data_IF_292899175160
#
_entry.id   IF_292899175160
#
_cell.length_a   1.000
_cell.length_b   1.000
_cell.length_c   1.000
_cell.angle_alpha   90.00
_cell.angle_beta   90.00
_cell.angle_gamma   90.00
#
_symmetry.space_group_name_H-M   'P 1'
#
loop_
_entity.id
_entity.type
_entity.pdbx_description
1 polymer ?
#
# COMPACT_ATOMS: atom_id res chain seq x y z
N UNK A 1 10.46 18.97 8.09
CA UNK A 1 9.63 19.33 7.41
C UNK A 1 8.99 18.59 6.25
N UNK A 2 7.98 18.51 5.90
CA UNK A 2 7.30 17.73 4.51
C UNK A 2 7.15 18.39 3.21
N UNK A 3 7.60 18.08 2.06
CA UNK A 3 6.75 19.15 1.09
C UNK A 3 5.84 19.29 0.99
N UNK A 4 4.59 18.77 1.09
CA UNK A 4 3.49 18.85 0.98
C UNK A 4 2.95 19.71 1.80
N UNK A 5 3.41 19.97 3.35
CA UNK A 5 3.33 20.46 4.35
C UNK A 5 4.06 22.44 3.43
N UNK A 6 4.81 22.20 2.74
CA UNK A 6 5.80 23.33 2.16
C UNK A 6 5.33 23.62 0.83
N UNK A 7 4.66 23.01 0.33
CA UNK A 7 3.92 22.68 -1.11
C UNK A 7 3.65 24.41 -1.97
N UNK A 8 2.92 24.89 -0.70
CA UNK A 8 2.69 26.50 -1.34
C UNK A 8 3.99 27.49 -1.34
N UNK A 9 5.10 27.83 -0.36
CA UNK A 9 6.39 27.91 -0.47
C UNK A 9 7.09 27.72 -1.63
N UNK A 10 7.36 26.20 -1.81
CA UNK A 10 8.03 25.55 -2.84
C UNK A 10 7.79 26.07 -3.78
N UNK A 11 7.02 26.31 -3.86
CA UNK A 11 6.19 26.53 -5.56
C UNK A 11 6.53 27.68 -6.07
N UNK A 12 6.96 29.07 -4.95
CA UNK A 12 7.45 30.01 -5.59
C UNK A 12 9.33 30.36 -5.91
N UNK A 13 9.26 29.21 -5.81
CA UNK A 13 11.07 29.08 -6.02
C UNK A 13 11.73 30.59 -5.52
N UNK A 14 11.40 30.17 -4.42
CA UNK A 14 12.82 31.39 -3.68
C UNK A 14 14.06 30.99 -3.57
N UNK A 15 14.22 29.78 -2.97
CA UNK A 15 15.79 29.21 -3.46
C UNK A 15 15.21 27.70 -4.20
N UNK A 16 16.58 27.13 -5.00
CA UNK A 16 16.77 25.78 -5.28
C UNK A 16 17.57 25.10 -5.38
N UNK A 17 17.96 23.63 -5.69
CA UNK A 17 18.81 22.90 -5.89
C UNK A 17 18.49 22.56 -7.48
N UNK A 18 19.84 22.67 -8.21
CA UNK A 18 19.58 22.22 -9.67
C UNK A 18 20.16 21.44 -10.03
N UNK A 19 20.86 20.37 -9.11
CA UNK A 19 22.02 18.81 -9.33
C UNK A 19 22.65 19.64 -9.66
N UNK A 20 23.34 20.48 -10.15
CA UNK A 20 24.60 20.79 -10.45
C UNK A 20 25.70 20.97 -9.36
N UNK A 21 26.64 20.69 -9.51
CA UNK A 21 28.09 20.55 -8.59
C UNK A 21 29.26 21.74 -9.21
N UNK A 22 29.55 22.09 -7.93
CA UNK A 22 31.17 22.97 -8.33
C UNK A 22 32.26 22.36 -8.50
N UNK A 23 33.30 22.70 -9.35
CA UNK A 23 34.57 22.00 -8.86
C UNK A 23 35.22 21.18 -8.08
N UNK A 24 35.02 21.91 -6.72
CA UNK A 24 34.91 20.57 -5.33
C UNK A 24 34.42 19.59 -5.69
N UNK A 25 33.12 19.04 -5.90
CA UNK A 25 32.00 18.82 -5.89
C UNK A 25 30.61 18.93 -4.94
N UNK A 26 31.05 19.96 -4.44
CA UNK A 26 30.42 20.87 -4.03
C UNK A 26 28.93 21.14 -4.07
N UNK A 27 27.92 21.06 -3.73
CA UNK A 27 25.84 21.31 -4.33
C UNK A 27 26.04 23.11 -4.61
N UNK A 28 25.68 22.91 -5.97
CA UNK A 28 24.73 24.36 -6.13
C UNK A 28 23.67 24.72 -5.52
N UNK A 29 23.52 25.89 -4.82
CA UNK A 29 22.09 26.25 -4.48
C UNK A 29 22.03 27.77 -4.74
N UNK A 30 20.63 27.99 -5.69
CA UNK A 30 20.57 29.36 -5.93
C UNK A 30 19.37 30.01 -5.24
N UNK A 31 19.71 31.27 -5.11
CA UNK A 31 18.45 32.13 -4.51
C UNK A 31 18.04 33.12 -5.77
N UNK A 32 17.25 33.16 -6.76
CA UNK A 32 16.52 33.91 -7.21
C UNK A 32 15.91 34.69 -6.94
N UNK A 33 16.82 36.46 -6.81
CA UNK A 33 15.93 37.30 -5.92
C UNK A 33 14.74 38.03 -6.89
N UNK A 34 13.82 38.45 -6.79
CA UNK A 34 13.16 39.26 -7.23
C UNK A 34 12.64 40.33 -6.50
N UNK A 35 12.26 42.03 -6.69
CA UNK A 35 11.77 42.81 -5.84
C UNK A 35 10.75 42.94 -5.36
N UNK A 36 9.37 41.93 -5.89
CA UNK A 36 8.08 42.26 -5.49
C UNK A 36 7.65 40.83 -4.82
N UNK A 37 8.52 39.49 -4.37
CA UNK A 37 8.10 38.40 -3.84
C UNK A 37 9.07 37.45 -2.68
N UNK A 38 10.30 38.58 -2.25
CA UNK A 38 11.19 38.01 -1.23
C UNK A 38 10.75 38.15 0.10
N UNK A 39 9.68 37.37 0.89
CA UNK A 39 9.78 36.67 2.14
C UNK A 39 10.89 36.37 3.11
N UNK A 40 11.57 36.89 3.94
CA UNK A 40 12.90 36.23 4.90
C UNK A 40 12.75 35.20 5.22
N UNK A 41 11.02 35.08 5.86
CA UNK A 41 10.78 33.85 6.97
C UNK A 41 10.49 32.75 5.89
N UNK A 42 9.94 32.65 4.40
CA UNK A 42 9.56 31.89 3.71
C UNK A 42 11.06 31.36 3.18
N UNK A 43 11.93 31.83 2.56
CA UNK A 43 13.28 31.92 2.44
C UNK A 43 13.88 31.21 3.33
N UNK A 44 14.12 31.48 4.57
CA UNK A 44 14.37 30.56 5.69
C UNK A 44 14.27 28.98 5.69
N UNK A 45 12.62 28.92 5.63
CA UNK A 45 11.83 27.69 5.33
C UNK A 45 12.21 26.92 4.32
N UNK A 46 12.37 27.15 3.22
CA UNK A 46 12.42 27.01 1.97
C UNK A 46 13.99 26.78 1.92
N UNK A 47 15.01 27.07 2.96
CA UNK A 47 16.73 26.85 3.00
C UNK A 47 16.74 25.31 4.20
N UNK A 48 15.81 25.66 4.93
CA UNK A 48 15.71 24.43 6.16
C UNK A 48 15.48 23.23 5.45
N UNK A 49 14.40 23.06 4.42
CA UNK A 49 14.08 22.10 3.82
C UNK A 49 14.93 21.75 2.79
N UNK A 50 15.28 22.43 1.67
CA UNK A 50 16.45 22.33 0.77
C UNK A 50 17.54 21.44 1.33
N UNK A 51 18.20 22.19 2.73
CA UNK A 51 19.38 21.60 3.18
C UNK A 51 19.34 19.79 4.03
N UNK A 52 17.83 19.89 4.43
CA UNK A 52 17.46 18.41 4.74
C UNK A 52 17.76 17.37 3.93
N UNK A 53 17.56 17.78 2.90
CA UNK A 53 17.53 16.61 1.49
C UNK A 53 18.74 15.85 1.02
N UNK A 54 20.42 17.05 0.95
CA UNK A 54 21.12 15.97 0.72
C UNK A 54 21.72 15.05 2.07
N UNK A 55 22.32 14.02 1.70
CA UNK A 55 23.06 13.16 2.35
C UNK A 55 23.80 13.90 3.33
N UNK A 56 24.59 13.50 4.38
CA UNK A 56 25.75 14.01 5.10
C UNK A 56 27.21 13.90 4.27
N UNK A 57 27.40 13.41 3.81
CA UNK A 57 28.57 12.70 2.35
C UNK A 57 28.38 13.95 1.76
N UNK A 58 27.23 14.82 1.36
CA UNK A 58 27.34 15.39 0.29
C UNK A 58 27.33 16.99 0.84
N UNK A 59 26.93 16.95 2.11
CA UNK A 59 26.81 17.92 2.82
C UNK A 59 28.21 18.36 3.43
N UNK A 60 29.24 17.64 3.53
CA UNK A 60 30.39 17.59 3.84
C UNK A 60 31.59 18.11 2.54
N UNK A 61 30.80 18.45 0.94
CA UNK A 61 31.86 18.64 0.12
C UNK A 61 31.64 19.93 0.33
N UNK A 62 30.44 20.80 0.85
CA UNK A 62 30.01 22.18 1.44
C UNK A 62 29.27 22.51 -0.20
N UNK A 63 28.71 23.82 -0.26
CA UNK A 63 27.87 24.61 -1.01
C UNK A 63 28.49 25.66 -1.76
N UNK A 64 28.32 25.65 -3.01
CA UNK A 64 28.20 26.99 -3.45
C UNK A 64 26.99 27.80 -3.91
N UNK A 65 26.56 28.59 -2.74
CA UNK A 65 25.31 29.55 -3.46
C UNK A 65 25.39 30.96 -4.63
N UNK A 66 24.44 30.49 -5.39
CA UNK A 66 24.25 31.77 -6.36
C UNK A 66 22.78 32.39 -5.62
N UNK A 67 23.36 33.95 -5.52
CA UNK A 67 22.32 34.81 -5.23
C UNK A 67 22.18 35.67 -6.31
N UNK A 68 20.72 35.50 -6.97
CA UNK A 68 20.87 36.46 -8.72
C UNK A 68 20.02 37.71 -7.98
N UNK A 69 20.91 38.81 -7.78
CA UNK A 69 20.58 39.89 -7.39
C UNK A 69 20.33 40.60 -8.38
N UNK A 70 20.14 40.31 -9.71
CA UNK A 70 20.07 40.91 -10.92
C UNK A 70 18.92 41.99 -10.87
N UNK A 71 17.64 41.20 -10.75
CA UNK A 71 16.59 41.79 -10.48
C UNK A 71 16.26 42.54 -8.85
N UNK A 72 16.60 42.87 -8.12
CA UNK A 72 16.49 42.72 -6.50
C UNK A 72 17.62 43.92 -6.44
N UNK A 73 16.99 44.63 -4.82
CA UNK A 73 17.22 45.58 -4.27
C UNK A 73 18.53 45.19 -3.57
N UNK A 74 19.56 45.98 -3.55
CA UNK A 74 20.95 45.59 -3.18
C UNK A 74 21.19 45.35 -1.43
N UNK A 75 20.13 46.30 -0.69
CA UNK A 75 19.90 46.07 0.96
C UNK A 75 19.29 44.56 1.29
N UNK A 76 18.38 43.83 0.24
CA UNK A 76 17.91 42.78 0.22
C UNK A 76 18.95 41.69 0.14
N UNK A 77 19.55 41.60 -0.99
CA UNK A 77 21.01 41.01 -1.22
C UNK A 77 21.35 40.91 -0.14
N UNK A 78 21.96 41.86 0.31
CA UNK A 78 22.73 42.07 1.55
C UNK A 78 22.33 41.25 3.08
N UNK A 79 21.51 41.43 3.28
CA UNK A 79 20.18 40.50 4.01
C UNK A 79 20.05 39.46 3.30
N UNK A 80 20.02 38.54 2.57
CA UNK A 80 20.34 37.26 2.33
C UNK A 80 21.45 36.68 2.42
N UNK A 81 22.74 37.44 1.80
CA UNK A 81 23.96 36.96 2.23
C UNK A 81 24.56 37.23 3.75
N UNK A 82 23.72 37.88 4.72
CA UNK A 82 24.20 37.82 5.99
C UNK A 82 23.15 36.95 6.62
N UNK A 83 22.26 36.32 6.21
CA UNK A 83 21.10 35.34 6.54
C UNK A 83 21.73 34.19 6.15
N UNK A 84 22.34 33.50 5.17
CA UNK A 84 23.18 32.40 4.75
C UNK A 84 24.22 32.15 5.84
N UNK A 85 24.82 33.31 6.79
CA UNK A 85 25.75 33.02 7.89
C UNK A 85 24.66 31.80 9.14
N UNK A 86 23.33 32.55 9.11
CA UNK A 86 23.05 31.79 10.27
C UNK A 86 22.56 30.33 9.90
N UNK A 87 21.85 30.88 8.59
CA UNK A 87 21.15 29.24 8.27
C UNK A 87 22.39 28.12 7.49
N UNK A 88 23.36 28.44 7.04
CA UNK A 88 24.32 27.16 6.69
C UNK A 88 25.67 27.49 7.11
N UNK A 89 25.87 27.65 8.29
CA UNK A 89 27.45 28.36 8.53
C UNK A 89 28.20 27.16 8.20
N UNK A 90 27.98 26.07 8.08
CA UNK A 90 29.09 24.57 8.21
C UNK A 90 29.38 24.25 7.22
N UNK A 91 28.51 24.49 6.19
CA UNK A 91 28.73 23.48 4.86
C UNK A 91 28.99 24.82 3.52
N UNK A 92 28.60 26.21 3.73
CA UNK A 92 28.71 27.05 2.55
C UNK A 92 30.69 27.18 2.26
N UNK A 93 31.11 26.92 1.18
CA UNK A 93 32.16 27.21 0.89
C UNK A 93 32.80 28.43 -0.25
N UNK A 94 31.31 29.04 -0.65
CA UNK A 94 31.35 29.84 -1.75
C UNK A 94 30.01 30.33 -1.76
N UNK A 95 29.72 31.98 -2.02
CA UNK A 95 28.83 32.57 -2.29
C UNK A 95 29.00 33.50 -3.15
N UNK A 96 28.17 33.29 -4.82
CA UNK A 96 28.15 33.82 -5.90
C UNK A 96 27.16 35.15 -6.00
N UNK A 97 27.37 36.44 -5.74
CA UNK A 97 26.43 37.37 -5.99
C UNK A 97 26.39 37.99 -7.26
N UNK A 98 25.41 37.74 -8.21
CA UNK A 98 25.10 38.16 -9.73
C UNK A 98 25.17 39.44 -9.26
N UNK A 99 25.45 40.00 -10.29
CA UNK A 99 25.16 41.57 -10.29
C UNK A 99 24.73 41.89 -11.41
N UNK A 100 23.55 43.48 -12.08
CA UNK A 100 23.40 43.63 -12.90
C UNK A 100 24.91 44.19 -13.77
N UNK A 101 24.46 44.06 -15.03
CA UNK A 101 25.81 44.13 -16.15
C UNK A 101 26.52 45.61 -15.57
N UNK A 102 25.09 46.82 -15.65
CA UNK A 102 25.44 48.53 -15.01
C UNK A 102 25.35 48.66 -13.40
N UNK A 103 26.07 47.62 -12.88
CA UNK A 103 25.56 47.84 -11.27
C UNK A 103 26.56 49.64 -10.93
N UNK A 104 25.38 50.27 -9.90
CA UNK A 104 25.71 51.35 -9.97
C UNK A 104 26.93 51.93 -9.09
N UNK A 105 28.27 52.58 -9.29
CA UNK A 105 28.95 52.99 -8.97
C UNK A 105 29.97 51.53 -8.90
N UNK A 106 31.56 52.36 -9.49
CA UNK A 106 32.62 50.86 -9.46
C UNK A 106 33.14 51.91 -7.96
N UNK A 107 32.61 52.36 -7.22
CA UNK A 107 33.38 52.58 -5.74
C UNK A 107 32.32 51.49 -4.48
N UNK A 108 31.25 51.27 -4.89
CA UNK A 108 30.42 50.51 -4.01
C UNK A 108 31.36 49.05 -3.92
N UNK A 109 31.31 48.41 -5.28
CA UNK A 109 31.53 47.33 -5.56
C UNK A 109 32.96 46.31 -4.71
N UNK A 110 33.97 47.46 -4.23
CA UNK A 110 35.51 47.29 -3.77
C UNK A 110 35.18 47.06 -2.12
N UNK A 111 33.87 47.61 -1.63
CA UNK A 111 33.82 47.56 -0.02
C UNK A 111 32.72 46.38 0.39
N UNK A 112 31.91 45.90 -0.65
CA UNK A 112 30.56 45.42 -0.27
C UNK A 112 31.25 43.50 0.40
N UNK A 113 30.68 43.70 1.68
CA UNK A 113 31.10 42.85 2.52
C UNK A 113 32.51 42.70 2.85
N UNK A 114 33.69 43.65 2.85
CA UNK A 114 35.15 43.50 2.86
C UNK A 114 35.20 43.88 4.52
N UNK A 115 34.13 44.29 4.89
CA UNK A 115 34.04 45.00 6.82
C UNK A 115 33.41 43.83 7.28
N UNK A 116 32.94 42.29 6.97
CA UNK A 116 32.28 41.62 6.98
C UNK A 116 32.29 40.47 6.88
N UNK A 117 33.70 39.98 6.22
CA UNK A 117 34.45 38.93 5.33
C UNK A 117 35.08 38.11 6.73
N UNK A 118 35.67 38.19 7.38
CA UNK A 118 35.98 37.50 8.66
C UNK A 118 34.91 37.26 9.46
N UNK A 119 33.79 37.72 9.65
CA UNK A 119 32.98 37.54 10.32
C UNK A 119 31.85 36.36 9.44
N UNK A 120 31.59 36.06 8.54
CA UNK A 120 30.65 35.36 7.69
C UNK A 120 30.95 34.01 7.00
N UNK A 121 32.47 33.54 7.41
CA UNK A 121 33.09 32.21 7.63
C UNK A 121 32.96 31.82 6.08
N UNK A 122 32.50 32.09 5.30
CA UNK A 122 32.71 31.45 3.81
C UNK A 122 32.84 32.84 2.84
N UNK A 123 33.65 32.63 1.31
CA UNK A 123 34.35 33.47 0.59
C UNK A 123 32.64 34.02 -0.51
N UNK A 124 32.89 35.58 -0.64
CA UNK A 124 32.22 36.25 -0.77
C UNK A 124 32.49 36.38 -2.47
N UNK A 125 31.95 36.11 -3.60
CA UNK A 125 32.23 36.92 -5.01
C UNK A 125 31.32 37.18 -5.75
N UNK A 126 31.69 38.90 -5.97
CA UNK A 126 30.79 39.48 -6.99
C UNK A 126 31.25 39.16 -8.48
N UNK A 127 29.99 38.76 -9.13
CA UNK A 127 30.17 38.52 -10.61
C UNK A 127 29.06 38.50 -11.32
N UNK A 128 29.60 39.24 -12.57
CA UNK A 128 28.38 39.19 -13.32
C UNK A 128 27.93 37.40 -14.10
N UNK A 129 26.54 37.48 -14.35
CA UNK A 129 25.87 35.85 -14.58
C UNK A 129 27.01 35.17 -15.43
N UNK A 130 27.37 36.06 -16.75
CA UNK A 130 28.38 35.83 -18.10
C UNK A 130 29.83 35.11 -17.49
N UNK A 131 30.20 35.89 -16.08
CA UNK A 131 31.60 34.91 -15.68
C UNK A 131 31.43 33.98 -14.82
N UNK A 132 30.37 33.51 -14.36
CA UNK A 132 29.92 32.50 -13.42
C UNK A 132 30.55 30.87 -14.23
N UNK A 133 30.17 31.37 -15.19
CA UNK A 133 31.56 29.94 -15.89
C UNK A 133 32.67 29.85 -15.60
N UNK A 134 33.56 31.03 -15.09
CA UNK A 134 34.81 30.95 -14.51
C UNK A 134 34.90 30.01 -12.96
N UNK A 135 33.79 29.81 -12.41
CA UNK A 135 34.18 29.19 -11.01
C UNK A 135 33.22 27.90 -11.16
N UNK A 136 32.62 27.84 -12.20
CA UNK A 136 31.39 26.61 -12.09
C UNK A 136 31.19 26.00 -13.32
N UNK A 137 31.32 25.05 -14.10
CA UNK A 137 31.57 24.19 -15.24
C UNK A 137 29.94 24.51 -15.66
N UNK A 138 29.84 24.65 -16.99
CA UNK A 138 28.34 25.23 -18.08
C UNK A 138 27.88 24.03 -18.25
N UNK A 139 28.23 22.99 -17.97
CA UNK A 139 27.78 21.74 -17.83
C UNK A 139 26.66 21.61 -16.31
N UNK A 140 27.25 22.25 -15.30
CA UNK A 140 26.78 22.08 -13.82
C UNK A 140 26.13 23.71 -13.72
N UNK A 141 25.89 24.28 -14.59
CA UNK A 141 24.95 25.61 -14.40
C UNK A 141 23.75 25.29 -15.04
N UNK A 142 22.61 26.62 -14.69
CA UNK A 142 21.36 26.57 -15.30
C UNK A 142 21.67 27.30 -16.69
N UNK A 143 20.73 27.66 -17.72
CA UNK A 143 20.39 28.42 -18.51
C UNK A 143 20.85 29.66 -18.33
N UNK A 144 19.77 30.17 -17.61
CA UNK A 144 19.77 31.52 -16.76
C UNK A 144 21.00 32.09 -16.28
N UNK A 145 22.22 31.62 -16.32
CA UNK A 145 23.77 32.04 -16.21
C UNK A 145 24.28 31.17 -17.26
N UNK A 146 24.02 31.52 -18.28
CA UNK A 146 25.12 30.92 -19.26
C UNK A 146 25.65 29.32 -19.29
N UNK A 147 24.70 27.93 -18.53
CA UNK A 147 25.00 27.06 -18.54
C UNK A 147 24.36 26.02 -19.61
N UNK A 148 24.41 25.02 -19.44
CA UNK A 148 23.34 23.95 -20.30
C UNK A 148 23.03 22.64 -19.19
N UNK A 149 22.76 23.01 -17.99
CA UNK A 149 21.86 21.57 -17.14
C UNK A 149 20.40 22.49 -17.12
N UNK A 150 19.80 21.20 -17.26
CA UNK A 150 18.28 20.99 -17.34
C UNK A 150 17.66 21.77 -16.36
N UNK A 151 17.00 22.19 -15.69
CA UNK A 151 16.49 22.47 -14.52
C UNK A 151 14.75 22.67 -14.60
N UNK A 152 13.82 22.11 -14.12
CA UNK A 152 12.31 21.78 -14.43
C UNK A 152 11.63 22.02 -12.81
N UNK A 153 11.98 23.56 -12.60
CA UNK A 153 11.68 23.56 -10.57
C UNK A 153 10.28 22.85 -10.49
N UNK A 154 9.08 22.70 -11.55
CA UNK A 154 7.64 22.14 -11.37
C UNK A 154 7.78 20.90 -11.16
N UNK A 155 8.54 20.22 -12.28
CA UNK A 155 8.96 18.46 -12.60
C UNK A 155 10.22 18.47 -11.05
N UNK A 156 10.78 19.00 -10.86
CA UNK A 156 11.74 19.01 -9.17
C UNK A 156 10.24 18.74 -8.24
N UNK A 157 9.61 19.46 -8.76
CA UNK A 157 8.83 19.66 -7.00
C UNK A 157 7.89 18.42 -7.41
N UNK A 158 7.18 18.26 -8.23
CA UNK A 158 6.25 16.97 -8.42
C UNK A 158 6.85 15.21 -8.37
N UNK A 159 7.96 15.23 -8.69
CA UNK A 159 8.66 14.18 -8.23
C UNK A 159 9.21 13.79 -6.48
N UNK A 160 9.73 15.33 -6.12
CA UNK A 160 9.76 15.52 -4.73
C UNK A 160 8.48 14.73 -4.34
N UNK A 161 7.32 15.34 -4.54
CA UNK A 161 6.43 15.04 -3.65
C UNK A 161 5.70 13.25 -3.41
N UNK A 162 6.07 13.10 -5.05
CA UNK A 162 5.87 11.57 -5.29
C UNK A 162 6.82 10.92 -4.18
N UNK A 163 7.75 10.91 -4.61
CA UNK A 163 9.26 10.35 -3.71
C UNK A 163 8.80 10.18 -2.09
N UNK A 164 8.67 11.47 -1.32
CA UNK A 164 8.15 11.75 -0.19
C UNK A 164 7.19 11.01 0.30
N UNK A 165 6.04 10.98 -0.35
CA UNK A 165 4.66 10.39 -0.56
C UNK A 165 4.97 8.78 -0.05
N UNK A 166 5.58 8.08 -1.30
CA UNK A 166 5.72 6.66 -1.31
C UNK A 166 6.82 6.39 -0.28
N UNK A 167 7.97 7.22 0.29
CA UNK A 167 8.58 6.84 1.30
C UNK A 167 8.10 6.58 2.70
N UNK A 168 7.27 7.70 2.56
CA UNK A 168 6.05 8.00 4.40
C UNK A 168 5.40 6.70 4.25
N UNK A 169 4.64 6.01 2.74
CA UNK A 169 3.44 5.39 2.85
C UNK A 169 4.32 3.71 3.09
N UNK A 170 5.21 4.05 2.25
CA UNK A 170 6.20 2.84 2.52
C UNK A 170 6.53 1.82 3.72
N UNK A 171 7.19 3.22 4.47
CA UNK A 171 7.70 3.01 6.19
C UNK A 171 6.24 2.61 7.06
N UNK A 172 5.30 3.36 6.82
CA UNK A 172 4.33 3.71 7.63
C UNK A 172 3.38 2.09 7.50
N UNK A 173 3.76 1.50 6.44
CA UNK A 173 3.01 0.13 6.08
C UNK A 173 4.25 -1.20 6.45
N UNK A 174 5.40 -0.57 6.45
CA UNK A 174 6.27 -1.78 6.50
C UNK A 174 6.55 -2.29 8.00
N UNK A 175 6.13 -0.91 8.94
CA UNK A 175 5.92 -1.40 10.27
C UNK A 175 4.41 -1.22 10.50
N UNK A 176 3.30 -1.29 10.16
CA UNK A 176 2.29 -2.26 10.43
C UNK A 176 2.19 -3.91 9.93
N UNK A 177 2.99 -3.81 8.77
CA UNK A 177 2.83 -5.38 8.66
C UNK A 177 3.86 -5.99 9.19
N UNK A 178 4.73 -5.53 9.82
CA UNK A 178 6.07 -6.47 10.79
C UNK A 178 5.02 -6.24 11.79
N UNK A 179 4.02 -5.85 12.25
CA UNK A 179 3.00 -5.60 14.04
C UNK A 179 2.39 -6.99 13.35
N UNK A 180 1.34 -7.28 12.30
CA UNK A 180 0.38 -8.05 11.84
C UNK A 180 1.50 -9.26 11.76
N UNK A 181 2.32 -8.91 11.14
CA UNK A 181 3.05 -10.89 10.67
C UNK A 181 3.86 -11.51 12.07
N UNK A 182 4.33 -10.53 12.79
CA UNK A 182 4.91 -11.52 14.56
C UNK A 182 3.87 -10.85 15.00
N UNK A 183 2.38 -10.67 15.13
CA UNK A 183 1.45 -10.80 16.04
C UNK A 183 1.29 -11.85 16.04
N UNK A 184 1.26 -12.49 17.97
CA UNK A 184 1.36 -13.88 18.21
C UNK A 184 -0.38 -14.29 18.25
N UNK A 185 -0.01 -15.41 17.92
CA UNK A 185 -1.65 -16.49 16.80
C UNK A 185 -2.56 -16.56 18.44
N UNK A 186 -2.23 -15.61 19.82
CA UNK A 186 -3.58 -15.30 20.79
C UNK A 186 -3.92 -13.56 21.18
N UNK A 187 -3.43 -12.82 20.42
CA UNK A 187 -3.74 -11.56 20.23
C UNK A 187 -5.12 -11.01 19.64
N UNK A 188 -6.09 -11.35 19.48
CA UNK A 188 -7.45 -10.59 19.72
C UNK A 188 -7.97 -10.56 18.10
N UNK A 189 -9.19 -11.05 17.71
CA UNK A 189 -9.74 -11.22 16.70
C UNK A 189 -10.38 -10.11 16.04
N UNK A 190 -9.23 -8.71 16.16
CA UNK A 190 -9.53 -7.04 15.92
C UNK A 190 -9.10 -7.45 14.09
N UNK A 191 -9.47 -7.38 13.43
CA UNK A 191 -8.94 -7.52 12.01
C UNK A 191 -7.86 -6.01 11.74
N UNK A 192 -6.62 -6.52 12.05
CA UNK A 192 -5.99 -5.03 11.72
C UNK A 192 -5.41 -5.14 9.98
N UNK A 193 -6.48 -4.65 9.81
CA UNK A 193 -5.98 -4.12 8.27
C UNK A 193 -4.59 -2.69 7.82
N UNK A 194 -4.31 -3.46 7.38
CA UNK A 194 -2.97 -2.17 7.45
C UNK A 194 -3.84 -0.53 6.77
N UNK A 195 -3.06 0.42 7.29
CA UNK A 195 -4.01 2.04 6.59
C UNK A 195 -3.99 2.16 5.18
N UNK A 196 -2.93 1.32 4.90
CA UNK A 196 -2.86 1.13 3.14
C UNK A 196 -3.01 0.37 2.78
N UNK A 197 -3.37 0.69 1.12
CA UNK A 197 -3.50 -0.83 0.13
C UNK A 197 -2.47 -1.09 0.09
N UNK A 198 -1.82 -2.39 0.33
CA UNK A 198 0.24 -2.75 -0.22
C UNK A 198 -0.06 -3.03 -1.60
N UNK A 199 -0.89 -3.19 -2.67
CA UNK A 199 -0.57 -3.13 -3.69
C UNK A 199 -0.73 -1.51 -4.56
N UNK A 200 -1.57 -1.16 -3.90
CA UNK A 200 -1.79 0.48 -4.29
C UNK A 200 0.03 1.01 -3.84
N UNK A 201 0.44 0.99 -2.81
CA UNK A 201 2.34 1.30 -2.46
C UNK A 201 2.86 0.67 -3.21
N UNK A 202 2.99 -0.41 -3.60
CA UNK A 202 3.65 -1.47 -4.58
C UNK A 202 3.64 -0.39 -5.85
N UNK A 203 2.75 -0.66 -6.47
CA UNK A 203 2.65 0.42 -7.89
C UNK A 203 2.89 1.33 -8.09
N UNK A 204 2.67 1.98 -7.16
CA UNK A 204 3.50 3.83 -6.87
C UNK A 204 4.86 3.89 -6.96
N UNK A 205 5.43 2.73 -6.06
CA UNK A 205 6.92 2.51 -5.87
C UNK A 205 7.52 1.84 -7.62
N UNK A 206 7.08 1.48 -8.32
CA UNK A 206 7.01 0.76 -9.67
C UNK A 206 6.99 1.78 -10.55
N UNK A 207 6.54 2.85 -10.31
CA UNK A 207 5.99 3.91 -11.59
C UNK A 207 6.54 4.79 -11.15
N UNK A 208 7.22 5.01 -9.71
CA UNK A 208 8.57 6.09 -9.29
C UNK A 208 9.81 5.49 -9.72
N UNK A 209 10.23 4.16 -9.47
CA UNK A 209 11.23 3.63 -9.74
C UNK A 209 11.24 3.92 -11.74
N UNK A 210 10.26 3.45 -12.41
CA UNK A 210 10.31 3.33 -13.82
C UNK A 210 10.93 4.75 -14.18
N UNK A 211 10.46 5.68 -13.69
CA UNK A 211 10.48 7.29 -14.03
C UNK A 211 11.98 7.72 -13.69
N UNK A 212 12.68 7.10 -12.76
CA UNK A 212 13.99 7.20 -12.40
C UNK A 212 14.40 6.70 -13.35
N UNK A 213 14.63 5.39 -13.51
CA UNK A 213 15.47 4.53 -14.88
C UNK A 213 15.27 5.12 -15.78
N UNK A 214 14.36 5.54 -16.75
CA UNK A 214 14.13 6.03 -18.04
C UNK A 214 15.05 7.50 -18.12
N UNK A 215 15.88 8.25 -16.79
CA UNK A 215 16.41 9.27 -16.92
C UNK A 215 18.02 8.68 -17.55
N UNK A 216 17.78 7.53 -16.88
CA UNK A 216 19.21 7.16 -17.01
C UNK A 216 19.85 6.84 -18.44
N UNK A 217 18.31 5.79 -19.30
CA UNK A 217 18.86 5.57 -20.42
C UNK A 217 18.54 6.85 -22.23
N UNK A 218 17.35 7.79 -21.34
CA UNK A 218 17.44 9.05 -22.78
C UNK A 218 18.64 9.87 -21.86
N UNK A 219 19.65 9.51 -21.31
CA UNK A 219 21.31 10.50 -20.93
C UNK A 219 22.59 9.75 -21.93
N UNK A 220 21.73 8.52 -21.77
CA UNK A 220 22.99 7.90 -22.62
C UNK A 220 23.12 7.57 -23.85
N UNK A 221 22.01 7.04 -25.02
CA UNK A 221 22.15 6.48 -26.48
C UNK A 221 21.49 7.20 -27.46
N UNK A 222 21.73 8.68 -27.12
CA UNK A 222 22.26 9.68 -27.89
C UNK A 222 23.76 9.99 -29.30
N UNK A 223 23.83 8.68 -29.60
CA UNK A 223 24.88 8.90 -30.94
C UNK A 223 24.62 10.19 -31.70
N UNK A 224 24.77 11.15 -31.53
CA UNK A 224 24.19 12.77 -32.10
C UNK A 224 24.30 13.44 -31.70
N UNK A 225 25.26 14.64 -32.20
CA UNK A 225 25.88 16.03 -32.23
C UNK A 225 24.59 16.81 -31.09
N UNK A 226 24.93 17.20 -29.83
CA UNK A 226 24.55 17.90 -29.01
C UNK A 226 23.27 18.57 -28.40
N UNK A 227 23.20 17.15 -27.26
CA UNK A 227 22.05 17.46 -26.09
C UNK A 227 23.46 17.06 -25.12
N UNK A 228 23.09 17.89 -23.98
CA UNK A 228 23.33 18.37 -22.70
C UNK A 228 23.84 17.06 -21.52
N UNK A 229 24.67 16.55 -21.18
CA UNK A 229 24.60 15.49 -20.18
C UNK A 229 23.63 15.51 -19.21
N UNK A 230 22.93 15.51 -18.77
CA UNK A 230 22.08 15.61 -17.58
C UNK A 230 23.37 14.72 -16.53
N UNK A 231 23.43 15.34 -15.66
CA UNK A 231 24.02 15.62 -13.82
C UNK A 231 23.03 15.32 -12.94
N UNK A 232 22.24 14.44 -12.94
CA UNK A 232 21.48 13.70 -11.24
C UNK A 232 22.15 14.79 -9.97
N UNK A 233 21.59 15.25 -9.23
CA UNK A 233 21.92 15.37 -8.02
C UNK A 233 22.45 13.76 -7.27
N UNK A 234 23.12 13.58 -6.16
CA UNK A 234 24.03 12.44 -5.63
C UNK A 234 22.60 11.88 -4.72
N UNK A 235 21.75 12.92 -4.22
CA UNK A 235 20.63 12.25 -3.63
C UNK A 235 19.72 11.99 -4.73
N UNK A 236 19.21 12.17 -5.93
CA UNK A 236 18.48 11.92 -6.94
C UNK A 236 19.20 10.50 -7.49
N UNK A 237 20.30 10.16 -7.43
CA UNK A 237 21.55 8.78 -7.49
C UNK A 237 21.09 7.61 -6.20
N UNK A 238 20.79 8.66 -4.90
CA UNK A 238 20.58 7.60 -3.65
C UNK A 238 18.86 7.35 -3.96
N UNK A 239 18.04 8.08 -4.72
CA UNK A 239 16.13 7.78 -4.27
C UNK A 239 16.19 6.03 -5.09
N UNK A 240 17.06 6.01 -6.17
CA UNK A 240 16.52 4.57 -6.92
C UNK A 240 17.20 3.54 -6.31
N UNK A 241 17.90 3.50 -5.41
CA UNK A 241 18.55 2.51 -4.53
C UNK A 241 17.28 2.29 -3.51
N UNK A 242 17.17 3.52 -2.76
CA UNK A 242 16.05 3.96 -1.56
C UNK A 242 14.85 3.09 -2.10
N UNK A 243 14.41 3.00 -3.21
CA UNK A 243 13.11 2.94 -3.79
C UNK A 243 12.79 1.38 -4.14
N UNK A 244 14.18 0.82 -4.43
CA UNK A 244 14.17 -0.26 -4.65
C UNK A 244 14.14 -0.99 -3.08
N UNK A 245 14.81 -0.71 -2.37
CA UNK A 245 15.21 -1.46 -1.01
C UNK A 245 13.52 -1.38 -0.34
N UNK A 246 12.68 -0.44 -0.50
CA UNK A 246 11.59 -0.02 0.37
C UNK A 246 10.35 -1.15 -0.49
N UNK A 247 10.69 -0.96 -1.61
CA UNK A 247 10.06 -2.04 -2.75
C UNK A 247 10.43 -4.02 -1.99
N UNK A 248 11.32 -3.95 -2.03
CA UNK A 248 11.60 -5.49 -2.18
C UNK A 248 11.48 -5.75 -0.54
N UNK A 249 11.36 -4.98 0.23
CA UNK A 249 11.06 -5.38 1.98
C UNK A 249 9.61 -5.32 2.05
N UNK A 250 9.08 -4.30 1.39
CA UNK A 250 7.76 -4.08 1.14
C UNK A 250 6.87 -5.94 0.35
N UNK A 251 7.75 -6.41 -0.95
CA UNK A 251 7.05 -7.65 -0.99
C UNK A 251 7.53 -8.82 -0.56
N UNK A 252 8.37 -8.74 0.83
CA UNK A 252 8.51 -9.70 1.75
C UNK A 252 7.65 -9.69 2.71
N UNK A 253 7.17 -8.52 3.62
CA UNK A 253 6.80 -8.69 3.98
C UNK A 253 5.04 -8.63 3.69
N UNK A 254 4.64 -7.91 2.47
CA UNK A 254 3.92 -8.37 2.27
C UNK A 254 2.80 -10.07 1.92
N UNK A 255 3.98 -10.72 1.31
CA UNK A 255 4.04 -11.97 0.83
C UNK A 255 3.80 -12.55 2.39
N UNK A 256 4.10 -12.28 3.51
CA UNK A 256 3.93 -12.86 4.59
C UNK A 256 2.36 -13.11 5.20
N UNK A 257 2.39 -11.39 5.33
CA UNK A 257 1.09 -11.37 4.98
C UNK A 257 -0.19 -11.96 4.24
N UNK A 258 -0.37 -11.61 3.20
CA UNK A 258 -0.92 -12.52 2.42
C UNK A 258 -0.99 -13.93 2.81
N UNK A 259 -0.11 -14.83 3.23
CA UNK A 259 -0.20 -16.09 3.57
C UNK A 259 -0.88 -16.23 4.76
N UNK A 260 -0.71 -15.24 6.28
CA UNK A 260 -1.05 -15.21 7.75
C UNK A 260 -2.59 -14.62 6.87
N UNK A 261 -3.07 -13.80 6.10
CA UNK A 261 -4.63 -14.02 5.66
C UNK A 261 -5.32 -15.36 5.25
N UNK A 262 -4.61 -15.87 4.14
CA UNK A 262 -4.85 -17.30 3.71
C UNK A 262 -5.36 -18.01 5.07
N UNK A 263 -4.05 -18.14 5.86
CA UNK A 263 -4.44 -18.57 6.74
C UNK A 263 -5.88 -18.69 7.97
N UNK A 264 -5.73 -17.64 7.64
CA UNK A 264 -7.39 -16.84 8.94
C UNK A 264 -8.50 -17.66 8.14
N UNK A 265 -8.52 -17.23 6.91
CA UNK A 265 -9.57 -17.56 5.88
C UNK A 265 -9.62 -18.86 5.89
N UNK A 266 -8.69 -19.79 5.76
CA UNK A 266 -8.71 -21.34 6.03
C UNK A 266 -9.48 -21.84 7.27
N UNK A 267 -8.96 -20.94 8.18
CA UNK A 267 -9.71 -21.19 9.71
C UNK A 267 -10.86 -21.23 9.62
N UNK A 268 -11.29 -20.14 9.39
CA UNK A 268 -12.42 -19.48 9.73
C UNK A 268 -13.89 -20.55 9.20
N UNK A 269 -13.37 -20.68 7.65
CA UNK A 269 -13.68 -21.95 6.92
C UNK A 269 -13.92 -23.33 7.56
N UNK A 270 -13.01 -23.01 8.09
CA UNK A 270 -13.31 -24.79 9.12
C UNK A 270 -14.31 -24.73 10.26
N UNK A 271 -13.86 -23.68 11.00
CA UNK A 271 -14.59 -23.58 12.13
C UNK A 271 -16.19 -23.36 11.65
N UNK A 272 -16.46 -22.93 10.38
CA UNK A 272 -18.37 -22.12 10.11
C UNK A 272 -18.29 -23.82 9.50
N UNK A 273 -17.41 -24.79 8.93
CA UNK A 273 -18.20 -26.27 8.26
C UNK A 273 -18.49 -27.17 9.67
N UNK A 274 -17.64 -27.05 10.77
CA UNK A 274 -17.67 -27.48 11.98
C UNK A 274 -18.86 -26.84 12.76
N UNK A 275 -19.40 -25.83 12.83
CA UNK A 275 -20.73 -25.33 13.55
C UNK A 275 -21.37 -26.27 12.57
N UNK A 276 -21.56 -26.08 11.31
CA UNK A 276 -22.77 -26.31 10.51
C UNK A 276 -23.12 -28.11 10.95
N UNK A 277 -22.03 -28.35 10.74
CA UNK A 277 -22.06 -30.13 10.92
C UNK A 277 -22.33 -30.28 12.32
N UNK A 278 -22.29 -30.11 12.80
CA UNK A 278 -22.74 -30.31 14.28
C UNK A 278 -24.33 -30.03 14.53
N UNK A 279 -24.65 -28.85 13.90
CA UNK A 279 -25.84 -28.37 13.81
C UNK A 279 -27.33 -29.43 13.14
N UNK A 280 -26.27 -29.89 12.13
CA UNK A 280 -27.23 -31.14 11.05
C UNK A 280 -26.90 -32.60 12.16
N UNK A 281 -26.14 -32.74 13.03
CA UNK A 281 -25.71 -33.91 13.63
C UNK A 281 -27.12 -33.83 14.91
N UNK A 282 -26.98 -32.48 15.21
CA UNK A 282 -27.68 -32.43 16.67
C UNK A 282 -29.01 -32.25 15.83
N UNK A 283 -29.38 -31.64 14.94
CA UNK A 283 -30.76 -31.79 14.43
C UNK A 283 -31.32 -33.30 14.49
N UNK A 284 -30.17 -33.68 13.63
CA UNK A 284 -31.23 -35.51 12.99
C UNK A 284 -31.17 -36.33 14.52
N UNK A 285 -30.25 -36.63 14.89
CA UNK A 285 -30.19 -37.05 16.44
C UNK A 285 -30.76 -36.83 17.38
N UNK A 286 -31.52 -35.14 17.51
CA UNK A 286 -32.61 -35.23 18.48
C UNK A 286 -33.83 -34.95 17.79
N UNK A 287 -34.02 -33.73 17.11
CA UNK A 287 -35.48 -33.19 16.86
C UNK A 287 -35.81 -34.60 15.92
N UNK A 288 -35.48 -34.72 15.11
CA UNK A 288 -35.54 -35.76 13.68
C UNK A 288 -36.02 -37.14 14.31
N UNK A 289 -35.36 -37.81 15.16
CA UNK A 289 -34.82 -38.73 15.89
C UNK A 289 -36.08 -39.09 16.42
N UNK A 290 -36.60 -38.01 17.07
CA UNK A 290 -38.01 -37.77 17.94
C UNK A 290 -38.85 -37.95 17.21
N UNK A 291 -39.01 -37.15 16.48
CA UNK A 291 -40.60 -37.22 15.62
C UNK A 291 -40.73 -38.67 14.58
N UNK A 292 -39.02 -39.59 14.10
CA UNK A 292 -39.69 -40.95 13.93
C UNK A 292 -39.91 -42.06 15.05
N UNK A 293 -39.51 -41.77 16.34
CA UNK A 293 -39.64 -42.54 17.30
C UNK A 293 -41.14 -42.68 17.78
N UNK A 294 -41.73 -41.04 18.37
CA UNK A 294 -43.32 -40.72 18.29
C UNK A 294 -44.04 -41.29 17.81
N UNK A 295 -43.80 -41.38 16.15
CA UNK A 295 -44.71 -41.55 15.05
C UNK A 295 -44.21 -43.27 14.53
N UNK A 296 -44.95 -44.06 15.59
CA UNK A 296 -45.04 -45.69 14.94
C UNK A 296 -46.16 -46.16 14.99
N UNK A 297 -47.49 -45.84 14.59
CA UNK A 297 -49.01 -46.18 14.87
C UNK A 297 -48.38 -46.68 12.70
N UNK A 298 -49.60 -47.83 12.60
CA UNK A 298 -49.57 -47.91 11.10
C UNK A 298 -51.50 -47.73 10.90
N UNK A 299 -52.15 -47.72 11.61
CA UNK A 299 -53.90 -47.23 11.75
C UNK A 299 -54.17 -48.35 11.10
N UNK A 300 -55.45 -48.16 12.15
CA UNK A 300 -56.53 -49.33 12.01
C UNK A 300 -57.46 -49.32 10.54
N UNK A 301 -57.72 -48.14 9.88
CA UNK A 301 -58.10 -48.34 8.97
C UNK A 301 -57.45 -47.71 7.58
N UNK A 302 -58.02 -47.86 6.70
CA UNK A 302 -57.57 -47.66 5.01
C UNK A 302 -57.70 -45.81 5.04
N UNK A 303 -58.16 -44.91 5.88
CA UNK A 303 -58.60 -43.23 6.49
C UNK A 303 -57.22 -43.19 7.49
N UNK A 304 -57.48 -43.67 8.33
CA UNK A 304 -55.95 -44.24 9.50
C UNK A 304 -54.66 -43.97 8.84
N UNK A 305 -54.17 -44.87 7.92
CA UNK A 305 -53.12 -45.18 7.19
C UNK A 305 -53.06 -44.36 6.07
N UNK A 306 -54.17 -43.22 5.40
CA UNK A 306 -53.70 -42.39 4.71
C UNK A 306 -52.94 -40.60 5.36
N UNK A 307 -53.82 -41.12 6.52
CA UNK A 307 -53.22 -39.47 7.16
C UNK A 307 -51.95 -40.00 8.25
N UNK A 308 -51.60 -41.42 8.24
CA UNK A 308 -50.40 -40.99 8.99
C UNK A 308 -49.10 -41.50 7.36
N UNK A 309 -49.82 -41.46 6.59
CA UNK A 309 -48.62 -41.36 5.64
C UNK A 309 -48.37 -39.82 4.91
N UNK A 310 -49.30 -38.71 5.57
CA UNK A 310 -49.09 -37.42 5.15
C UNK A 310 -48.37 -36.58 5.69
N UNK A 311 -48.35 -36.96 7.34
CA UNK A 311 -47.93 -37.10 8.52
C UNK A 311 -46.06 -37.38 8.04
N UNK A 312 -46.03 -38.87 7.32
CA UNK A 312 -44.84 -39.19 6.93
C UNK A 312 -44.01 -38.10 6.36
N UNK A 313 -45.12 -38.05 5.11
CA UNK A 313 -44.36 -36.81 4.18
C UNK A 313 -43.74 -35.43 4.82
N UNK A 314 -44.60 -35.52 5.44
CA UNK A 314 -44.34 -33.93 6.45
C UNK A 314 -42.97 -34.31 7.10
N UNK A 315 -42.55 -35.15 7.84
CA UNK A 315 -41.25 -35.50 8.71
C UNK A 315 -40.19 -35.82 7.08
N UNK A 316 -40.88 -36.35 6.47
CA UNK A 316 -39.25 -36.82 4.99
C UNK A 316 -39.32 -35.43 4.79
N UNK A 317 -40.37 -34.51 4.26
CA UNK A 317 -39.92 -32.72 4.13
C UNK A 317 -39.28 -32.06 4.98
N UNK A 318 -39.32 -31.89 5.75
CA UNK A 318 -38.25 -31.85 7.56
C UNK A 318 -37.11 -32.11 7.52
N UNK A 319 -37.09 -34.05 6.95
CA UNK A 319 -35.30 -34.23 6.93
C UNK A 319 -34.60 -33.99 5.61
N UNK A 320 -35.13 -33.59 4.03
CA UNK A 320 -34.74 -33.39 3.26
C UNK A 320 -34.37 -31.89 2.89
N UNK A 321 -34.74 -30.92 4.11
CA UNK A 321 -34.04 -29.54 4.34
C UNK A 321 -32.73 -29.73 4.93
N UNK A 322 -32.55 -30.73 5.57
CA UNK A 322 -31.25 -31.10 6.14
C UNK A 322 -30.19 -31.92 5.31
N UNK A 323 -30.78 -32.96 4.50
CA UNK A 323 -30.46 -33.61 3.71
C UNK A 323 -29.78 -32.95 2.64
N UNK A 324 -30.10 -31.59 1.80
CA UNK A 324 -29.25 -30.84 1.23
C UNK A 324 -28.52 -30.13 1.95
N UNK A 325 -28.61 -29.46 3.41
CA UNK A 325 -27.09 -28.89 4.43
C UNK A 325 -25.66 -29.66 3.82
N UNK A 326 -26.50 -31.17 4.03
CA UNK A 326 -25.84 -32.26 4.52
C UNK A 326 -24.64 -32.42 2.77
N UNK A 327 -25.30 -32.14 1.81
CA UNK A 327 -24.98 -32.51 0.37
C UNK A 327 -24.20 -31.15 0.09
N UNK A 328 -24.58 -29.77 0.23
CA UNK A 328 -23.29 -28.98 0.23
C UNK A 328 -22.11 -28.46 1.35
N UNK A 329 -22.24 -29.43 2.03
CA UNK A 329 -21.25 -29.52 3.08
C UNK A 329 -20.74 -30.38 3.01
N UNK A 330 -20.27 -31.64 2.29
CA UNK A 330 -19.84 -32.79 1.64
C UNK A 330 -19.22 -32.21 0.12
N UNK A 331 -19.57 -31.11 0.18
CA UNK A 331 -18.90 -30.31 -1.57
C UNK A 331 -17.94 -29.48 -0.64
N UNK A 332 -18.30 -29.18 0.36
CA UNK A 332 -17.47 -27.79 1.04
C UNK A 332 -16.46 -28.69 1.48
N UNK A 333 -16.81 -29.78 2.30
CA UNK A 333 -15.30 -30.60 2.82
C UNK A 333 -14.34 -31.01 1.64
N UNK A 334 -14.86 -31.75 0.53
CA UNK A 334 -14.14 -32.25 -0.95
C UNK A 334 -13.31 -31.14 -1.01
N UNK A 335 -13.38 -29.58 -1.35
CA UNK A 335 -13.09 -29.02 -2.11
C UNK A 335 -11.84 -28.59 -0.93
N UNK A 336 -11.53 -28.88 0.22
CA UNK A 336 -10.92 -28.62 1.40
C UNK A 336 -9.88 -29.81 1.41
N UNK A 337 -10.11 -30.66 1.35
CA UNK A 337 -9.25 -31.94 1.39
C UNK A 337 -8.61 -32.06 0.12
N UNK A 338 -8.69 -31.53 -0.92
CA UNK A 338 -8.02 -31.13 -1.85
C UNK A 338 -6.69 -30.09 -1.74
N UNK A 339 -6.45 -29.86 -0.97
CA UNK A 339 -5.67 -28.72 -0.04
C UNK A 339 -5.52 -28.48 0.88
N UNK A 340 -5.83 -29.39 1.82
CA UNK A 340 -5.48 -29.64 2.78
C UNK A 340 -4.19 -30.11 3.63
N UNK A 341 -3.79 -29.73 4.95
CA UNK A 341 -2.33 -30.53 5.29
C UNK A 341 -2.80 -31.78 5.73
N UNK A 342 -2.12 -32.27 6.85
CA UNK A 342 -2.19 -33.99 7.04
C UNK A 342 -3.22 -34.21 7.96
N UNK A 343 -3.35 -32.77 8.86
CA UNK A 343 -3.72 -32.36 10.39
C UNK A 343 -5.11 -31.92 9.80
N UNK A 344 -5.46 -31.14 9.13
CA UNK A 344 -6.51 -30.31 9.03
C UNK A 344 -7.75 -31.92 7.92
N UNK A 345 -6.43 -32.52 7.12
CA UNK A 345 -7.14 -33.40 6.19
C UNK A 345 -7.99 -34.53 7.90
N UNK A 346 -7.46 -35.12 8.48
CA UNK A 346 -7.73 -35.91 9.37
C UNK A 346 -9.00 -35.40 9.74
N UNK A 347 -9.12 -33.85 10.94
CA UNK A 347 -10.52 -33.35 11.10
C UNK A 347 -11.24 -33.23 10.36
N UNK A 348 -11.45 -33.04 8.81
CA UNK A 348 -12.35 -32.96 7.93
C UNK A 348 -12.80 -34.15 7.61
N UNK A 349 -12.11 -35.15 7.81
CA UNK A 349 -12.53 -37.01 7.14
C UNK A 349 -13.70 -37.22 8.44
N UNK A 350 -12.92 -36.82 9.70
CA UNK A 350 -13.67 -37.40 10.53
C UNK A 350 -15.56 -36.52 10.72
N UNK A 351 -15.27 -35.26 10.32
CA UNK A 351 -16.89 -34.31 10.37
C UNK A 351 -17.39 -35.24 9.00
N UNK A 352 -16.59 -35.66 8.09
CA UNK A 352 -17.53 -36.14 7.10
C UNK A 352 -18.23 -37.32 7.09
N UNK A 353 -17.60 -38.21 7.91
CA UNK A 353 -17.80 -39.56 8.86
C UNK A 353 -19.33 -39.51 9.32
N UNK A 354 -19.02 -38.62 10.24
CA UNK A 354 -19.96 -38.23 11.47
C UNK A 354 -20.79 -37.81 10.48
N UNK A 355 -20.87 -36.88 9.82
CA UNK A 355 -21.78 -36.31 9.05
C UNK A 355 -22.48 -37.46 7.99
N UNK A 356 -22.15 -38.45 7.49
CA UNK A 356 -22.66 -39.36 6.26
C UNK A 356 -23.39 -40.40 7.69
N UNK A 357 -22.17 -40.93 8.34
CA UNK A 357 -23.48 -42.10 9.52
C UNK A 357 -24.52 -41.15 9.83
N UNK A 358 -24.94 -39.85 10.31
CA UNK A 358 -26.05 -39.87 10.86
C UNK A 358 -27.40 -39.75 9.64
N UNK A 359 -27.17 -39.24 8.62
CA UNK A 359 -27.35 -39.36 7.45
C UNK A 359 -27.70 -40.28 6.68
N UNK A 360 -26.99 -41.28 7.04
CA UNK A 360 -27.60 -42.73 6.20
C UNK A 360 -28.65 -43.36 7.36
N UNK A 361 -28.48 -43.10 8.42
CA UNK A 361 -28.93 -43.72 9.58
C UNK A 361 -30.81 -43.19 9.47
N UNK A 362 -30.56 -41.90 9.38
CA UNK A 362 -31.78 -41.47 9.13
C UNK A 362 -32.84 -41.90 8.33
N UNK A 363 -32.21 -41.82 7.21
CA UNK A 363 -32.88 -41.95 6.04
C UNK A 363 -33.30 -43.78 5.92
N UNK A 364 -32.26 -44.72 6.38
CA UNK A 364 -32.99 -45.88 6.78
C UNK A 364 -34.31 -45.89 7.30
N UNK A 365 -34.26 -45.24 8.53
CA UNK A 365 -35.35 -45.15 8.94
C UNK A 365 -36.54 -44.82 9.06
N UNK A 366 -36.62 -43.52 8.00
CA UNK A 366 -37.27 -43.15 7.37
C UNK A 366 -37.94 -43.73 6.17
N UNK A 367 -37.14 -44.39 5.37
CA UNK A 367 -37.51 -45.30 4.14
C UNK A 367 -37.90 -46.26 5.33
N UNK A 368 -37.68 -47.00 5.99
CA UNK A 368 -38.11 -48.50 6.88
C UNK A 368 -39.81 -48.29 7.39
N UNK A 369 -40.20 -46.81 8.16
CA UNK A 369 -41.24 -46.44 8.02
C UNK A 369 -42.09 -46.17 6.72
N UNK A 370 -41.73 -45.52 5.91
CA UNK A 370 -42.25 -45.48 4.51
C UNK A 370 -42.54 -46.97 4.22
N UNK A 371 -42.14 -47.62 4.04
CA UNK A 371 -42.12 -49.28 3.35
C UNK A 371 -43.73 -50.13 4.40
N UNK A 372 -43.59 -49.99 5.93
CA UNK A 372 -44.28 -50.06 6.91
C UNK A 372 -45.97 -49.45 6.44
N UNK A 373 -45.83 -48.03 6.23
CA UNK A 373 -47.09 -47.46 6.20
C UNK A 373 -47.45 -47.82 4.96
N UNK A 374 -47.26 -47.91 3.78
CA UNK A 374 -46.95 -48.36 2.60
C UNK A 374 -47.40 -50.10 2.53
N UNK A 375 -47.59 -50.56 3.11
CA UNK A 375 -47.51 -52.23 3.07
C UNK A 375 -49.11 -52.64 4.12
N UNK A 376 -48.94 -50.98 5.11
CA UNK A 376 -50.21 -51.00 5.49
C UNK A 376 -51.37 -50.60 5.07
N UNK A 377 -51.58 -49.84 4.05
CA UNK A 377 -52.17 -49.29 3.24
C UNK A 377 -52.80 -50.12 2.48
N UNK A 378 -51.72 -50.97 1.79
CA UNK A 378 -52.31 -52.29 0.70
C UNK A 378 -52.56 -52.90 0.88
N UNK A 379 -52.83 -53.44 2.87
CA UNK A 379 -53.21 -54.16 3.81
C UNK A 379 -55.07 -53.63 3.71
N UNK A 380 -55.71 -52.77 4.05
CA UNK A 380 -56.50 -52.37 4.12
C UNK A 380 -57.23 -52.23 2.90
N UNK A 381 -56.58 -51.82 1.54
CA UNK A 381 -57.41 -51.68 0.43
C UNK A 381 -57.52 -53.20 -0.09
N UNK A 382 -56.48 -53.77 -0.13
CA UNK A 382 -57.04 -55.47 0.00
C UNK A 382 -58.69 -55.92 0.81
N UNK A 383 -58.13 -55.61 1.63
CA UNK A 383 -59.60 -55.76 2.89
C UNK A 383 -60.97 -55.83 2.25
N UNK A 384 -60.61 -53.87 1.59
CA UNK A 384 -61.68 -53.37 1.15
C UNK A 384 -62.51 -54.49 -0.56
N UNK A 385 -61.37 -54.60 -1.00
CA UNK A 385 -61.85 -54.97 -2.20
C UNK A 385 -62.32 -56.48 -2.10
N UNK A 386 -61.52 -57.32 -1.09
CA UNK A 386 -62.47 -58.64 -0.92
C UNK A 386 -63.21 -58.56 -0.10
N UNK A 387 -63.67 -57.48 0.54
CA UNK A 387 -65.47 -57.55 1.09
C UNK A 387 -66.41 -57.07 0.11
N UNK A 388 -65.78 -55.88 -0.66
CA UNK A 388 -66.91 -55.90 -1.85
C UNK A 388 -67.08 -56.97 -2.84
N UNK A 389 -66.75 -57.80 -3.30
CA UNK A 389 -66.52 -58.65 -3.60
C UNK A 389 -67.47 -60.06 -2.86
N UNK A 390 -67.23 -59.86 -2.10
CA UNK A 390 -68.09 -60.93 -0.97
C UNK A 390 -69.28 -60.30 -0.86
N UNK A 391 -69.54 -58.94 -1.16
CA UNK A 391 -70.76 -58.82 -0.58
C UNK A 391 -72.02 -58.25 -1.91
N UNK A 392 -71.23 -58.25 -2.89
CA UNK A 392 -71.74 -58.17 -4.51
C UNK A 392 -72.52 -59.84 -5.26
N UNK A 393 -71.71 -60.75 -4.37
CA UNK A 393 -72.60 -61.54 -4.61
C UNK A 393 -72.98 -62.17 -3.32
#
# INVERSE_FOLDING_TARGET
MEATTMLPILKKKLAFLSGGKDRRSGLILTIPLSSDQTSMEELSATLDYLLSIPSEKCKARGFTVIVDGRKSQWNIVKTVVLMLQNVIPAEVSLVCVLKPDEFWDKKVTHFCFWKEKDRLGFEVILVSANKLTRYIEPSQLTDDFGGSLDYDHCDWLNKRLVFEKFTKESTSLLDELSIINDGDKSAAESALLPSFDPETVLQTGHELLSELQQRRFNGSEGGGQGGPAWCPMDEELLAQPQVMKLLDSLREQYTKYQDLCRQRNKRTQLDEIHTKVMQVVTWLQGPGSELLKTQQAIGDSMRAAQTLQQKHEEIESQHSEWFAVYVELNQQIAALLSAGDEEEVVELKALQQQLSDVCYRQAASLESRQNVLQAAQCFHNCKLICFSVLTNT
#
